data_IF_506537726109
#
_entry.id   IF_506537726109
#
_cell.length_a   1.000
_cell.length_b   1.000
_cell.length_c   1.000
_cell.angle_alpha   90.00
_cell.angle_beta   90.00
_cell.angle_gamma   90.00
#
_symmetry.space_group_name_H-M   'P 1'
#
loop_
_entity.id
_entity.type
_entity.pdbx_description
1 polymer ?
#
# COMPACT_ATOMS: atom_id res chain seq x y z
N UNK A 1 4.83 -9.00 75.85
CA UNK A 1 5.95 -9.65 75.27
C UNK A 1 6.39 -8.89 74.38
N UNK A 2 7.63 -8.41 73.76
CA UNK A 2 8.07 -7.90 73.09
C UNK A 2 8.81 -8.25 71.35
N UNK A 3 8.95 -7.77 70.16
CA UNK A 3 9.16 -8.01 69.36
C UNK A 3 10.56 -8.55 69.64
N UNK A 4 10.97 -9.27 68.28
CA UNK A 4 11.89 -8.78 67.71
C UNK A 4 12.61 -9.91 66.40
N UNK A 5 12.17 -9.56 65.03
CA UNK A 5 12.55 -10.69 64.11
C UNK A 5 13.26 -9.62 63.32
N UNK A 6 14.81 -10.32 63.62
CA UNK A 6 15.97 -9.26 62.92
C UNK A 6 16.00 -9.27 61.64
N UNK A 7 16.07 -8.40 61.01
CA UNK A 7 16.11 -8.14 59.96
C UNK A 7 17.69 -8.10 58.87
N UNK A 8 17.14 -9.45 58.19
CA UNK A 8 18.47 -9.79 57.35
C UNK A 8 18.46 -9.08 56.27
N UNK A 9 19.55 -8.03 55.80
CA UNK A 9 19.36 -7.46 55.08
C UNK A 9 20.34 -8.31 53.67
N UNK A 10 19.70 -8.56 52.58
CA UNK A 10 19.97 -9.40 51.19
C UNK A 10 20.46 -7.93 50.62
N UNK A 11 21.72 -8.46 49.60
CA UNK A 11 21.95 -7.34 49.06
C UNK A 11 21.28 -7.14 47.78
N UNK A 12 21.13 -5.75 47.37
CA UNK A 12 19.97 -5.59 46.31
C UNK A 12 21.08 -5.42 45.17
N UNK A 13 21.21 -6.92 44.44
CA UNK A 13 21.97 -7.01 43.32
C UNK A 13 21.53 -5.90 42.30
N UNK A 14 22.14 -4.47 41.92
CA UNK A 14 22.04 -4.14 41.24
C UNK A 14 22.26 -4.67 39.80
N UNK A 15 21.13 -5.08 39.47
CA UNK A 15 20.94 -5.35 37.74
C UNK A 15 21.65 -3.89 36.99
N UNK A 16 22.78 -4.27 36.65
CA UNK A 16 24.24 -3.33 35.66
C UNK A 16 22.93 -3.78 34.74
N UNK A 17 22.10 -2.78 33.60
CA UNK A 17 21.58 -2.42 32.59
C UNK A 17 22.30 -2.38 31.58
N UNK A 18 23.29 -3.22 31.59
CA UNK A 18 24.23 -3.42 30.32
C UNK A 18 23.23 -3.89 29.06
N UNK A 19 22.64 -2.48 28.79
CA UNK A 19 22.69 -2.37 26.88
C UNK A 19 23.40 -2.92 26.14
N UNK A 20 23.62 -4.48 25.84
CA UNK A 20 24.14 -4.60 24.84
C UNK A 20 23.26 -3.82 23.46
N UNK A 21 24.43 -2.99 23.35
CA UNK A 21 24.11 -2.44 21.97
C UNK A 21 23.70 -3.11 20.99
N UNK A 22 22.46 -3.72 20.13
CA UNK A 22 22.37 -4.50 19.29
C UNK A 22 23.29 -4.57 18.32
N UNK A 23 24.34 -5.30 17.85
CA UNK A 23 25.03 -5.21 17.07
C UNK A 23 24.67 -5.29 15.69
N UNK A 24 24.46 -3.76 15.13
CA UNK A 24 24.10 -3.21 13.90
C UNK A 24 24.26 -4.29 13.09
N UNK A 25 23.46 -5.23 12.68
CA UNK A 25 23.50 -6.37 11.29
C UNK A 25 24.18 -5.59 10.37
N UNK A 26 25.06 -6.22 9.76
CA UNK A 26 26.11 -4.99 8.73
C UNK A 26 25.06 -5.49 7.09
N UNK A 27 25.44 -4.25 6.98
CA UNK A 27 24.33 -3.70 5.62
C UNK A 27 24.69 -4.96 4.73
N UNK A 28 23.20 -5.17 3.88
CA UNK A 28 23.49 -6.17 2.90
C UNK A 28 24.12 -5.75 2.03
N UNK A 29 25.32 -7.02 1.38
CA UNK A 29 26.19 -7.26 -0.25
C UNK A 29 25.19 -5.83 -1.11
N UNK A 30 25.84 -4.87 -1.90
CA UNK A 30 25.35 -4.75 -3.13
C UNK A 30 24.85 -5.80 -4.50
N UNK A 31 23.72 -5.62 -4.29
CA UNK A 31 23.28 -6.46 -5.29
C UNK A 31 22.33 -5.62 -6.60
N UNK A 32 22.67 -6.65 -7.99
CA UNK A 32 22.17 -5.91 -9.08
C UNK A 32 21.38 -6.78 -9.46
N UNK A 33 19.99 -5.94 -10.54
CA UNK A 33 19.13 -6.91 -11.35
C UNK A 33 19.36 -8.35 -11.53
N UNK A 34 19.25 -9.41 -11.32
CA UNK A 34 19.76 -10.83 -12.43
C UNK A 34 20.07 -10.53 -13.52
N UNK A 35 20.91 -10.90 -14.31
CA UNK A 35 20.75 -10.97 -15.63
C UNK A 35 20.02 -11.91 -16.31
N UNK A 36 19.34 -12.08 -17.25
CA UNK A 36 18.64 -12.85 -18.23
C UNK A 36 19.52 -14.15 -18.88
N UNK A 37 19.73 -14.93 -18.21
CA UNK A 37 20.03 -15.94 -18.36
C UNK A 37 19.37 -16.87 -19.34
N UNK A 38 19.64 -17.23 -20.46
CA UNK A 38 18.32 -17.86 -21.53
C UNK A 38 17.69 -18.84 -20.77
N UNK A 39 16.46 -18.91 -20.52
CA UNK A 39 15.46 -19.40 -19.89
C UNK A 39 14.34 -19.59 -20.53
N UNK A 40 13.57 -20.80 -21.12
CA UNK A 40 12.23 -20.48 -21.75
C UNK A 40 11.30 -19.97 -20.68
N UNK A 41 10.78 -18.81 -21.50
CA UNK A 41 9.57 -17.81 -20.81
C UNK A 41 8.28 -19.30 -20.62
N UNK A 42 7.23 -18.83 -19.98
CA UNK A 42 6.28 -19.47 -19.21
C UNK A 42 5.11 -19.70 -21.26
N UNK A 43 5.07 -20.81 -21.33
CA UNK A 43 3.92 -21.32 -22.81
C UNK A 43 2.79 -20.72 -22.76
N UNK A 44 1.97 -20.33 -21.87
CA UNK A 44 0.82 -19.98 -21.42
C UNK A 44 1.03 -18.00 -20.82
N UNK A 45 -0.18 -17.68 -21.27
CA UNK A 45 -0.13 -16.44 -19.79
C UNK A 45 0.01 -16.52 -18.89
N UNK A 46 0.93 -15.82 -18.00
CA UNK A 46 0.29 -15.99 -16.78
C UNK A 46 -0.72 -16.63 -15.66
N UNK A 47 -0.59 -17.40 -15.03
CA UNK A 47 -1.63 -17.78 -14.62
C UNK A 47 -1.18 -17.42 -12.80
N UNK A 48 -2.30 -16.59 -12.28
CA UNK A 48 -2.16 -15.65 -11.26
C UNK A 48 -1.93 -17.15 -10.15
N UNK A 49 -0.55 -15.87 -9.32
CA UNK A 49 0.13 -16.41 -8.31
C UNK A 49 -0.60 -17.17 -6.92
N UNK A 50 -1.35 -18.29 -6.60
CA UNK A 50 -1.47 -18.30 -5.34
C UNK A 50 -1.01 -18.25 -3.94
N UNK A 51 -0.73 -17.17 -3.89
CA UNK A 51 0.33 -16.81 -2.05
C UNK A 51 -0.31 -17.53 -1.35
N UNK A 52 -2.02 -18.09 -1.50
CA UNK A 52 -2.34 -18.54 -0.05
C UNK A 52 -2.03 -20.17 0.23
N UNK A 53 -1.61 -20.39 -0.43
CA UNK A 53 -1.17 -22.01 -0.57
C UNK A 53 0.65 -22.14 -0.55
N UNK A 54 1.48 -21.19 -0.46
CA UNK A 54 2.65 -20.81 0.47
C UNK A 54 2.99 -21.66 1.19
N UNK A 55 4.27 -22.51 1.34
CA UNK A 55 4.28 -22.96 2.89
C UNK A 55 5.65 -21.50 3.04
N UNK A 56 4.97 -20.88 4.47
CA UNK A 56 6.27 -20.00 4.79
C UNK A 56 7.64 -20.72 4.91
N UNK A 57 7.78 -21.88 5.45
CA UNK A 57 9.16 -22.81 5.90
C UNK A 57 9.87 -22.85 4.64
N UNK A 58 8.93 -22.87 3.23
CA UNK A 58 9.66 -23.48 2.16
C UNK A 58 10.54 -22.23 1.35
N UNK A 59 10.06 -21.24 2.12
CA UNK A 59 10.87 -19.66 1.45
C UNK A 59 12.21 -20.21 0.89
N UNK A 60 12.68 -19.81 -0.28
CA UNK A 60 13.84 -19.63 -1.13
C UNK A 60 14.66 -18.43 -0.60
N UNK A 61 15.94 -18.62 0.52
CA UNK A 61 16.23 -17.59 1.26
C UNK A 61 17.86 -17.20 0.49
N UNK A 62 18.01 -17.58 -0.48
CA UNK A 62 19.10 -17.26 -1.38
C UNK A 62 18.77 -17.29 -2.79
N UNK A 63 17.81 -16.89 -3.10
CA UNK A 63 17.44 -16.55 -4.74
C UNK A 63 17.99 -14.90 -4.47
N UNK A 64 18.67 -14.99 -6.25
CA UNK A 64 19.33 -13.88 -6.72
C UNK A 64 18.22 -12.41 -6.77
N UNK A 65 17.66 -12.66 -6.75
CA UNK A 65 16.02 -11.48 -7.21
C UNK A 65 16.11 -11.17 -5.48
N UNK A 66 15.83 -12.16 -4.51
CA UNK A 66 16.12 -11.69 -3.31
C UNK A 66 16.96 -11.01 -2.57
N UNK A 67 17.47 -11.48 -3.05
CA UNK A 67 19.34 -10.76 -3.00
C UNK A 67 19.03 -9.38 -3.21
N UNK A 68 18.74 -9.49 -4.39
CA UNK A 68 18.47 -7.95 -5.19
C UNK A 68 17.65 -7.16 -4.17
N UNK A 69 16.46 -7.47 -3.91
CA UNK A 69 15.10 -7.10 -2.85
C UNK A 69 15.90 -6.47 -1.91
N UNK A 70 16.89 -7.44 -1.41
CA UNK A 70 17.11 -6.81 0.70
C UNK A 70 17.64 -5.84 -0.04
N UNK A 71 18.52 -5.86 -0.90
CA UNK A 71 19.17 -4.66 -1.08
C UNK A 71 18.86 -3.26 -1.61
N UNK A 72 17.73 -3.25 -2.51
CA UNK A 72 16.97 -2.06 -2.57
C UNK A 72 16.52 -1.65 -1.18
N UNK A 73 15.66 -2.24 -0.36
CA UNK A 73 14.72 -2.24 0.69
C UNK A 73 16.18 -1.85 1.72
N UNK A 74 17.18 -2.15 1.72
CA UNK A 74 17.79 -1.54 2.77
C UNK A 74 18.20 0.54 2.12
N UNK A 75 18.51 0.44 0.90
CA UNK A 75 18.65 2.09 0.42
C UNK A 75 17.24 2.37 0.71
N UNK A 76 16.20 1.80 0.64
CA UNK A 76 15.15 2.74 0.48
C UNK A 76 15.22 3.11 2.32
N UNK A 77 14.92 1.78 2.86
CA UNK A 77 14.88 2.08 4.48
C UNK A 77 15.81 3.40 5.04
N UNK A 78 17.00 3.39 4.30
CA UNK A 78 17.94 4.29 4.45
C UNK A 78 17.58 5.84 4.16
N UNK A 79 17.50 5.82 3.14
CA UNK A 79 16.58 6.85 2.47
C UNK A 79 15.80 7.27 3.06
N UNK A 80 14.33 6.83 3.32
CA UNK A 80 12.81 6.91 4.54
C UNK A 80 13.05 6.41 5.76
N UNK A 81 13.93 6.74 6.44
CA UNK A 81 14.24 6.19 7.59
C UNK A 81 13.31 4.94 8.15
N UNK A 82 13.44 3.60 7.75
CA UNK A 82 12.40 2.93 8.24
C UNK A 82 12.99 2.48 9.41
N UNK A 83 12.19 2.17 10.74
CA UNK A 83 12.70 1.33 11.76
C UNK A 83 12.81 -0.42 11.73
N UNK A 84 13.80 -0.65 12.31
CA UNK A 84 13.83 -2.24 12.77
C UNK A 84 13.00 -3.30 12.08
N UNK A 85 11.09 -2.76 13.06
CA UNK A 85 10.71 -3.69 12.55
C UNK A 85 9.59 -3.73 11.40
N UNK A 86 9.68 -2.40 10.56
CA UNK A 86 9.67 -2.35 9.18
C UNK A 86 10.65 -3.07 8.44
N UNK A 87 11.67 -2.71 8.34
CA UNK A 87 12.72 -3.64 7.99
C UNK A 87 12.74 -5.15 7.88
N UNK A 88 12.45 -5.39 8.90
CA UNK A 88 11.73 -7.07 9.37
C UNK A 88 11.04 -7.60 8.13
N UNK A 89 9.30 -6.67 8.84
CA UNK A 89 8.58 -7.18 8.19
C UNK A 89 8.85 -7.08 6.73
N UNK A 90 9.19 -6.32 6.27
CA UNK A 90 9.34 -5.91 4.33
C UNK A 90 10.09 -7.34 3.85
N UNK A 91 11.48 -7.42 4.34
CA UNK A 91 12.42 -8.89 4.33
C UNK A 91 12.03 -10.09 4.21
N UNK A 92 10.75 -10.00 5.20
CA UNK A 92 10.02 -11.05 5.65
C UNK A 92 8.62 -11.25 4.04
N UNK A 93 8.25 -10.51 3.44
CA UNK A 93 7.20 -10.10 2.61
C UNK A 93 7.94 -10.62 1.43
N UNK A 94 8.85 -9.82 0.78
CA UNK A 94 9.47 -9.92 -0.02
C UNK A 94 10.47 -11.43 -0.57
N UNK A 95 10.89 -12.32 0.61
CA UNK A 95 10.74 -13.33 0.90
C UNK A 95 9.82 -14.82 0.17
N UNK A 96 9.04 -14.53 0.93
CA UNK A 96 7.30 -14.72 0.26
C UNK A 96 7.10 -14.86 -1.05
N UNK A 97 7.16 -13.19 -1.43
CA UNK A 97 6.65 -12.93 -2.86
C UNK A 97 7.14 -13.25 -3.91
N UNK A 98 8.77 -13.31 -3.53
CA UNK A 98 9.66 -13.61 -4.22
C UNK A 98 10.73 -15.32 -4.59
N UNK A 99 9.83 -16.02 -3.16
CA UNK A 99 9.79 -17.39 -3.53
C UNK A 99 9.05 -18.34 -5.14
N UNK A 100 9.99 -18.91 -5.44
CA UNK A 100 10.00 -19.52 -6.71
C UNK A 100 9.37 -18.39 -7.86
N UNK A 101 9.95 -17.08 -7.80
CA UNK A 101 10.12 -15.89 -8.89
C UNK A 101 10.46 -16.42 -9.80
N UNK A 102 9.64 -16.31 -11.24
CA UNK A 102 10.62 -16.59 -12.58
C UNK A 102 10.40 -15.40 -13.36
N UNK A 103 11.65 -14.81 -13.90
CA UNK A 103 12.23 -13.71 -14.65
C UNK A 103 11.22 -13.31 -16.04
N UNK A 104 10.62 -12.33 -15.80
CA UNK A 104 9.78 -12.06 -16.70
C UNK A 104 8.37 -12.20 -16.00
N UNK A 105 7.78 -12.43 -15.01
CA UNK A 105 7.20 -12.35 -14.35
C UNK A 105 6.50 -11.05 -13.50
N UNK A 106 5.20 -11.04 -13.54
CA UNK A 106 4.80 -10.02 -13.08
C UNK A 106 4.07 -9.81 -11.76
N UNK A 107 3.94 -9.53 -10.40
CA UNK A 107 3.31 -9.85 -8.98
C UNK A 107 2.58 -8.99 -9.30
N UNK A 108 1.25 -9.28 -8.76
CA UNK A 108 -0.23 -8.76 -9.17
C UNK A 108 -0.53 -8.40 -7.23
N UNK A 109 -1.56 -7.06 -7.82
CA UNK A 109 -1.71 -6.46 -6.20
C UNK A 109 -3.33 -7.65 -5.67
N UNK A 110 -3.64 -8.36 -6.53
CA UNK A 110 -4.88 -8.92 -6.27
C UNK A 110 -4.04 -10.70 -5.53
N UNK A 111 -2.61 -10.70 -6.24
CA UNK A 111 -2.17 -12.35 -5.50
C UNK A 111 -1.42 -11.76 -4.49
N UNK A 112 -1.05 -10.76 -4.10
CA UNK A 112 0.15 -10.67 -2.61
C UNK A 112 -1.09 -10.03 -1.96
N UNK A 113 -2.31 -9.30 -2.14
CA UNK A 113 -2.50 -7.91 -1.20
C UNK A 113 -3.29 -9.31 -0.01
N UNK A 114 -4.29 -10.05 -0.01
CA UNK A 114 -4.87 -10.52 1.04
C UNK A 114 -3.60 -11.37 1.88
N UNK A 115 -2.73 -12.05 1.09
CA UNK A 115 -2.21 -13.37 1.74
C UNK A 115 -0.90 -12.12 2.76
N UNK A 116 -0.28 -10.84 2.38
CA UNK A 116 0.50 -10.43 3.15
C UNK A 116 -0.53 -9.73 3.94
N UNK A 117 -1.45 -9.39 3.94
CA UNK A 117 -1.98 -8.74 5.41
C UNK A 117 -2.69 -9.72 6.18
N UNK A 118 -3.01 -11.02 5.86
CA UNK A 118 -3.34 -12.17 6.50
C UNK A 118 -1.86 -12.60 7.32
N UNK A 119 -0.91 -12.44 7.13
CA UNK A 119 0.62 -12.18 7.83
C UNK A 119 0.81 -11.25 8.53
N UNK A 120 0.21 -10.09 8.89
CA UNK A 120 0.24 -8.99 9.56
C UNK A 120 1.93 -8.25 8.44
N UNK A 121 2.52 -8.26 7.45
CA UNK A 121 2.86 -7.62 6.97
C UNK A 121 2.97 -6.70 5.96
N UNK A 122 4.11 -5.83 5.78
CA UNK A 122 3.80 -4.32 5.64
C UNK A 122 3.64 -4.22 4.16
N UNK A 123 2.19 -4.41 3.82
CA UNK A 123 1.84 -4.53 2.04
C UNK A 123 2.46 -3.70 1.66
N UNK A 124 2.15 -1.85 1.67
CA UNK A 124 2.18 -0.94 1.16
C UNK A 124 4.16 -0.65 0.99
N UNK A 125 4.88 -1.00 1.86
CA UNK A 125 6.32 -0.94 2.24
C UNK A 125 6.73 -1.95 1.17
N UNK A 126 6.35 -3.27 0.98
CA UNK A 126 7.02 -4.57 -0.24
C UNK A 126 6.67 -4.28 -1.07
N UNK A 127 5.46 -3.53 -1.75
CA UNK A 127 5.43 -2.92 -2.85
C UNK A 127 5.91 -1.85 -3.40
N UNK A 128 6.32 -1.06 -2.86
CA UNK A 128 7.09 -0.26 -2.81
C UNK A 128 8.95 -0.49 -3.56
N UNK A 129 9.24 -1.62 -2.68
CA UNK A 129 10.47 -2.57 -3.58
C UNK A 129 10.06 -3.26 -4.86
N UNK A 130 9.00 -3.41 -4.45
CA UNK A 130 8.73 -4.69 -5.82
C UNK A 130 8.33 -3.32 -7.20
N UNK A 131 7.80 -2.55 -6.74
CA UNK A 131 7.45 -1.52 -7.76
C UNK A 131 9.13 -0.73 -8.10
N UNK A 132 10.12 -0.47 -7.14
CA UNK A 132 11.52 -0.39 -7.80
C UNK A 132 12.15 -1.65 -8.46
N UNK A 133 11.59 -2.57 -8.36
CA UNK A 133 12.41 -3.53 -9.33
C UNK A 133 11.72 -3.65 -10.19
N UNK A 134 10.81 -3.17 -10.51
CA UNK A 134 9.83 -2.99 -12.18
C UNK A 134 9.01 -4.48 -12.11
N UNK A 135 8.55 -5.21 -11.19
CA UNK A 135 8.30 -6.31 -11.17
C UNK A 135 6.72 -6.25 -10.81
N UNK A 136 6.22 -5.38 -10.43
CA UNK A 136 4.64 -5.51 -9.76
C UNK A 136 3.56 -4.51 -10.57
N UNK A 137 2.77 -5.19 -10.65
CA UNK A 137 1.66 -4.66 -11.24
C UNK A 137 0.46 -4.49 -10.15
N UNK A 138 0.02 -3.55 -9.83
CA UNK A 138 -1.18 -3.24 -9.25
C UNK A 138 -2.36 -3.22 -10.39
N UNK A 139 -2.98 -4.05 -10.12
CA UNK A 139 -4.19 -4.65 -10.93
C UNK A 139 -5.74 -4.55 -10.26
N UNK A 140 -5.63 -4.15 -8.80
CA UNK A 140 -7.32 -3.78 -7.68
C UNK A 140 -7.48 -2.92 -8.06
N UNK A 141 -7.00 -1.96 -9.01
CA UNK A 141 -7.56 -0.62 -9.55
C UNK A 141 -8.78 -1.41 -10.30
N UNK A 142 -10.30 -1.10 -10.01
CA UNK A 142 -11.30 -1.38 -11.06
C UNK A 142 -11.30 -0.29 -12.04
N UNK A 143 -11.10 -0.82 -13.43
CA UNK A 143 -10.97 -0.12 -14.47
C UNK A 143 -11.50 1.38 -14.47
N UNK A 144 -11.41 2.14 -15.08
CA UNK A 144 -11.35 3.56 -14.70
C UNK A 144 -13.08 3.22 -15.34
N UNK A 145 -13.11 3.14 -16.39
CA UNK A 145 -15.01 2.90 -16.79
C UNK A 145 -15.87 2.27 -15.86
N UNK A 146 -15.70 1.03 -15.29
CA UNK A 146 -16.31 0.91 -14.23
C UNK A 146 -16.40 1.30 -12.72
N UNK A 147 -15.43 2.14 -12.20
CA UNK A 147 -15.27 3.05 -10.98
C UNK A 147 -15.77 4.02 -11.73
N UNK A 148 -15.74 5.05 -12.74
CA UNK A 148 -16.23 5.51 -13.08
C UNK A 148 -18.38 5.66 -13.21
N UNK A 149 -18.24 4.80 -13.57
CA UNK A 149 -20.12 4.50 -13.80
C UNK A 149 -20.78 4.14 -12.55
N UNK A 150 -19.66 2.97 -11.60
CA UNK A 150 -20.27 3.47 -10.04
C UNK A 150 -20.07 4.46 -9.64
N UNK A 151 -19.55 5.54 -9.97
CA UNK A 151 -19.55 7.05 -8.88
C UNK A 151 -20.42 7.48 -9.23
N UNK A 152 -20.87 7.77 -10.76
CA UNK A 152 -21.99 8.65 -11.17
C UNK A 152 -23.39 7.53 -11.07
N UNK A 153 -23.80 6.67 -10.76
CA UNK A 153 -24.61 5.92 -10.03
C UNK A 153 -25.60 6.91 -8.86
N UNK A 154 -26.90 7.14 -9.18
CA UNK A 154 -27.55 7.58 -8.75
C UNK A 154 -27.84 9.25 -8.35
N UNK A 155 -26.73 9.65 -9.07
CA UNK A 155 -26.90 11.49 -10.23
C UNK A 155 -27.58 11.36 -10.83
N UNK A 156 -28.33 12.74 -10.78
CA UNK A 156 -29.14 12.64 -11.73
C UNK A 156 -28.33 13.64 -12.94
N UNK A 157 -29.19 12.55 -14.55
CA UNK A 157 -28.56 12.46 -15.64
C UNK A 157 -27.73 13.81 -16.46
N UNK A 158 -28.02 14.98 -15.69
CA UNK A 158 -27.45 16.31 -16.35
C UNK A 158 -26.36 16.48 -15.13
N UNK A 159 -26.24 16.32 -13.89
CA UNK A 159 -25.39 16.24 -13.53
C UNK A 159 -24.37 15.01 -13.34
N UNK A 160 -24.58 13.92 -13.56
CA UNK A 160 -24.19 12.84 -14.29
C UNK A 160 -23.00 12.76 -15.17
N UNK A 161 -23.45 13.54 -16.39
CA UNK A 161 -23.16 13.61 -17.42
C UNK A 161 -21.69 14.84 -17.60
N UNK A 162 -21.89 15.69 -16.79
CA UNK A 162 -21.46 16.95 -16.68
C UNK A 162 -19.99 16.90 -15.74
N UNK A 163 -20.27 15.77 -14.87
CA UNK A 163 -19.14 15.06 -13.62
C UNK A 163 -18.13 14.00 -14.78
N UNK A 164 -18.74 13.15 -15.48
CA UNK A 164 -18.08 12.52 -16.17
C UNK A 164 -17.26 13.28 -17.03
N UNK A 165 -17.56 14.11 -17.70
CA UNK A 165 -17.12 14.74 -18.85
C UNK A 165 -15.62 15.74 -18.32
N UNK A 166 -16.18 16.66 -16.72
CA UNK A 166 -14.83 16.81 -15.94
C UNK A 166 -13.87 15.67 -15.66
N UNK A 167 -14.71 14.64 -14.93
CA UNK A 167 -13.45 13.39 -14.62
C UNK A 167 -12.82 12.79 -15.80
N UNK A 168 -13.00 12.60 -16.82
CA UNK A 168 -12.46 12.42 -17.74
C UNK A 168 -11.39 13.38 -18.37
N UNK A 169 -11.78 14.87 -18.06
CA UNK A 169 -10.70 15.49 -18.33
C UNK A 169 -9.57 15.44 -17.13
N UNK A 170 -10.04 14.98 -16.04
CA UNK A 170 -8.88 15.14 -15.59
C UNK A 170 -7.85 13.46 -15.71
N UNK A 171 -8.52 12.93 -16.11
CA UNK A 171 -7.83 11.41 -16.17
C UNK A 171 -7.08 11.56 -17.54
N UNK A 172 -7.25 11.73 -18.22
CA UNK A 172 -6.68 11.68 -20.15
C UNK A 172 -5.79 12.85 -19.97
N UNK A 173 -6.33 13.94 -19.73
CA UNK A 173 -5.92 15.13 -19.68
C UNK A 173 -6.73 16.19 -20.49
N UNK A 174 -6.57 17.24 -21.07
CA UNK A 174 -7.18 18.63 -21.98
C UNK A 174 -6.10 19.35 -22.88
N UNK A 175 -6.49 19.84 -23.60
CA UNK A 175 -5.66 21.01 -24.53
C UNK A 175 -4.89 21.83 -23.58
N UNK A 176 -4.81 22.27 -22.26
CA UNK A 176 -4.47 23.08 -21.57
C UNK A 176 -4.29 22.28 -20.03
N UNK A 177 -4.20 21.30 -20.07
CA UNK A 177 -4.07 20.45 -18.76
C UNK A 177 -3.44 18.90 -18.91
N UNK A 178 -2.18 18.58 -18.28
CA UNK A 178 -1.89 17.20 -18.06
C UNK A 178 -3.16 16.32 -17.43
N UNK A 179 -2.43 14.68 -18.00
CA UNK A 179 -3.39 13.92 -17.08
C UNK A 179 -3.29 13.84 -15.67
N UNK A 180 -4.17 13.88 -15.26
CA UNK A 180 -3.51 13.82 -13.10
C UNK A 180 -3.67 12.20 -12.78
N UNK A 181 -2.85 11.79 -11.99
CA UNK A 181 -2.56 10.60 -11.85
C UNK A 181 -3.73 10.41 -11.16
N UNK A 182 -4.50 8.72 -11.77
CA UNK A 182 -5.61 8.18 -11.25
C UNK A 182 -6.20 8.47 -9.81
N UNK A 183 -5.11 7.72 -8.43
CA UNK A 183 -5.28 8.04 -7.17
C UNK A 183 -5.94 9.83 -7.23
N UNK A 184 -5.56 10.44 -7.87
CA UNK A 184 -5.78 12.05 -7.66
C UNK A 184 -7.11 12.09 -8.30
N UNK A 185 -7.46 12.19 -9.43
CA UNK A 185 -8.98 11.59 -10.19
C UNK A 185 -10.02 11.06 -9.06
N UNK A 186 -10.00 9.85 -8.12
CA UNK A 186 -10.58 9.20 -6.93
C UNK A 186 -10.69 10.39 -6.00
N UNK A 187 -9.57 10.84 -5.51
CA UNK A 187 -9.76 11.52 -4.33
C UNK A 187 -10.97 12.97 -4.81
N UNK A 188 -10.58 13.19 -5.97
CA UNK A 188 -11.62 14.76 -6.10
C UNK A 188 -13.04 14.28 -6.30
N UNK A 189 -13.35 12.86 -7.48
CA UNK A 189 -14.68 12.63 -7.46
C UNK A 189 -15.19 12.24 -6.08
N UNK A 190 -14.50 11.82 -5.43
CA UNK A 190 -14.94 11.17 -3.62
C UNK A 190 -15.28 12.34 -3.05
N UNK A 191 -14.41 13.19 -2.87
CA UNK A 191 -14.70 14.59 -2.10
C UNK A 191 -15.69 15.32 -2.36
N UNK A 192 -16.01 15.18 -4.34
CA UNK A 192 -17.51 16.05 -4.34
C UNK A 192 -18.44 15.36 -4.52
N UNK A 193 -18.85 13.46 -4.54
CA UNK A 193 -19.64 13.02 -4.36
C UNK A 193 -20.77 12.67 -3.75
N UNK A 194 -20.93 13.04 -2.05
CA UNK A 194 -21.59 13.60 -1.32
C UNK A 194 -22.52 14.72 -1.76
N UNK A 195 -21.77 16.17 -2.19
CA UNK A 195 -22.31 17.24 -2.60
C UNK A 195 -23.48 16.89 -4.26
N UNK A 196 -23.09 16.19 -4.95
CA UNK A 196 -22.86 15.95 -6.01
C UNK A 196 -24.51 14.92 -5.75
N UNK A 197 -24.41 14.59 -4.66
CA UNK A 197 -26.00 13.44 -4.33
C UNK A 197 -27.03 14.39 -3.82
N UNK A 198 -26.81 15.08 -3.16
CA UNK A 198 -27.47 15.96 -2.73
C UNK A 198 -28.16 17.24 -3.71
N UNK A 199 -27.09 17.52 -4.38
CA UNK A 199 -27.34 18.47 -5.44
C UNK A 199 -28.85 17.86 -6.66
N UNK A 200 -28.11 16.15 -6.98
CA UNK A 200 -29.21 15.58 -7.94
C UNK A 200 -30.49 15.25 -7.28
N UNK A 201 -30.90 15.65 -5.73
CA UNK A 201 -32.19 15.66 -5.14
C UNK A 201 -33.12 16.99 -5.34
N UNK A 202 -32.11 18.33 -6.22
CA UNK A 202 -32.50 18.95 -6.01
C UNK A 202 -32.60 20.24 -7.67
N UNK A 203 -32.07 19.53 -8.47
CA UNK A 203 -31.24 19.94 -9.66
C UNK A 203 -31.08 19.27 -10.31
N UNK A 204 -31.46 19.12 -12.02
CA UNK A 204 -31.45 18.37 -13.19
C UNK A 204 -29.98 18.78 -13.62
N UNK A 205 -29.17 20.28 -13.56
CA UNK A 205 -28.13 19.96 -13.87
C UNK A 205 -27.31 20.84 -12.76
N UNK A 206 -25.60 20.71 -13.06
CA UNK A 206 -25.04 21.87 -12.20
C UNK A 206 -24.79 23.01 -12.69
N UNK A 207 -25.34 23.68 -13.53
CA UNK A 207 -25.43 24.69 -14.30
C UNK A 207 -26.68 25.76 -13.03
N UNK A 208 -27.48 24.58 -12.46
CA UNK A 208 -28.41 25.54 -11.63
C UNK A 208 -27.94 25.34 -9.99
N UNK A 209 -26.67 25.07 -9.75
CA UNK A 209 -25.87 24.89 -8.44
C UNK A 209 -25.58 26.55 -8.39
N UNK A 210 -26.08 27.30 -7.57
CA UNK A 210 -25.71 28.45 -7.20
C UNK A 210 -24.52 28.50 -5.60
N UNK A 211 -23.91 29.55 -5.73
CA UNK A 211 -22.65 29.72 -5.10
C UNK A 211 -22.70 29.58 -3.66
N UNK A 212 -24.09 30.07 -3.22
CA UNK A 212 -24.35 29.66 -1.94
C UNK A 212 -24.87 28.13 -1.72
N UNK A 213 -25.18 27.59 -2.70
CA UNK A 213 -24.89 25.79 -2.14
C UNK A 213 -23.94 25.12 -2.12
N UNK A 214 -22.88 26.03 -2.45
CA UNK A 214 -21.48 25.67 -2.71
C UNK A 214 -21.01 26.27 -0.62
N UNK A 215 -21.88 27.13 -0.25
CA UNK A 215 -20.60 27.37 0.60
C UNK A 215 -21.71 26.99 1.82
N UNK A 216 -23.12 26.55 1.68
CA UNK A 216 -23.90 26.48 2.84
C UNK A 216 -23.68 25.21 3.27
N UNK A 217 -22.50 24.22 2.56
CA UNK A 217 -22.54 22.99 2.73
C UNK A 217 -22.05 22.62 4.20
N UNK A 218 -22.38 22.00 5.10
CA UNK A 218 -22.01 21.68 6.36
C UNK A 218 -20.52 20.36 5.78
N UNK A 219 -19.75 20.59 6.18
CA UNK A 219 -18.14 19.94 6.24
C UNK A 219 -18.67 18.85 7.43
N UNK A 220 -19.61 18.04 6.67
CA UNK A 220 -19.90 16.54 7.70
C UNK A 220 -18.58 15.89 8.15
N UNK A 221 -17.68 16.45 8.98
CA UNK A 221 -16.48 15.50 9.71
C UNK A 221 -16.61 14.92 10.84
N UNK A 222 -16.76 13.48 10.36
CA UNK A 222 -17.52 12.34 11.44
C UNK A 222 -16.15 12.38 12.03
N UNK A 223 -15.70 13.17 13.78
CA UNK A 223 -15.24 13.12 15.10
C UNK A 223 -15.57 11.52 15.30
N UNK A 224 -14.84 11.23 15.88
CA UNK A 224 -14.75 9.72 16.58
C UNK A 224 -15.52 10.19 18.06
N UNK A 225 -16.18 9.83 18.80
CA UNK A 225 -16.89 10.12 19.85
C UNK A 225 -15.54 8.76 20.53
N UNK A 226 -14.80 9.77 21.85
CA UNK A 226 -14.37 9.15 22.73
C UNK A 226 -15.52 8.43 23.51
N UNK A 227 -15.21 6.42 23.91
CA UNK A 227 -16.09 5.94 25.18
C UNK A 227 -15.71 6.86 26.45
#
# INVERSE_FOLDING_TARGET
MGLHYRRGSAPVVAHRGGGRGAVRKPSPAPAWRPSADWRQLPLFGQVPRDYSRLDPAAVDLAGPWLAWAKYLAYQLAEARGWGRGIRFAVNRGLAIVLTEYVEGDVIRHSEIFTPLRALDLRFGHTTTVLEEMGIFLNDSEPSFEHWLAERLEGLAPGIAAEVERWTRVLHDGGPRSLPRQQSTVWLYLNGARPALLDWSDRYDHLREVTREDVLTRPTRNPRPQPS
#
